data_IF_589501607745
#
_entry.id   IF_589501607745
#
_cell.length_a   1.000
_cell.length_b   1.000
_cell.length_c   1.000
_cell.angle_alpha   90.00
_cell.angle_beta   90.00
_cell.angle_gamma   90.00
#
_symmetry.space_group_name_H-M   'P 1'
#
loop_
_entity.id
_entity.type
_entity.pdbx_description
1 polymer ?
#
# COMPACT_ATOMS: atom_id res chain seq x y z
N UNK A 1 -0.90 -24.95 7.34
CA UNK A 1 0.27 -24.46 6.61
C UNK A 1 0.18 -23.33 7.16
N UNK A 2 1.40 -23.07 8.49
CA UNK A 2 2.29 -21.81 8.76
C UNK A 2 2.75 -21.02 7.51
N UNK A 3 2.23 -19.86 7.26
CA UNK A 3 2.64 -19.03 6.01
C UNK A 3 4.03 -18.50 6.69
N UNK A 4 5.55 -19.13 6.67
CA UNK A 4 6.90 -18.41 6.36
C UNK A 4 6.57 -17.29 5.93
N UNK A 5 7.04 -16.44 6.63
CA UNK A 5 7.67 -14.91 6.34
C UNK A 5 8.99 -14.55 6.78
N UNK A 6 9.58 -13.77 5.36
CA UNK A 6 10.81 -13.84 5.37
C UNK A 6 10.91 -12.04 5.16
N UNK A 7 12.13 -11.77 5.42
CA UNK A 7 12.33 -10.69 5.60
C UNK A 7 12.56 -10.25 3.76
N UNK A 8 11.90 -9.44 3.15
CA UNK A 8 11.75 -9.01 1.81
C UNK A 8 13.14 -8.73 1.05
N UNK A 9 14.06 -7.89 2.09
CA UNK A 9 15.49 -7.80 1.91
C UNK A 9 16.98 -8.59 2.03
N UNK A 10 16.95 -9.87 2.55
CA UNK A 10 17.63 -10.24 3.24
C UNK A 10 17.25 -11.85 3.30
N UNK A 11 15.99 -12.20 3.15
CA UNK A 11 15.60 -13.86 3.66
C UNK A 11 15.78 -14.43 4.88
N UNK A 12 15.92 -13.56 6.08
CA UNK A 12 15.62 -13.65 7.40
C UNK A 12 14.63 -14.12 7.92
N UNK A 13 14.00 -15.36 8.55
CA UNK A 13 12.51 -15.98 9.14
C UNK A 13 12.13 -14.82 10.57
N UNK A 14 12.88 -13.78 10.45
CA UNK A 14 12.16 -13.49 11.75
C UNK A 14 12.19 -11.75 11.36
N UNK A 15 10.72 -11.74 11.35
CA UNK A 15 10.31 -10.69 10.45
C UNK A 15 8.98 -9.83 11.76
N UNK A 16 8.83 -8.64 11.21
CA UNK A 16 8.19 -7.06 11.40
C UNK A 16 7.15 -6.81 10.33
N UNK A 17 6.16 -6.49 10.56
CA UNK A 17 5.77 -6.00 9.66
C UNK A 17 5.49 -4.60 9.69
N UNK A 18 6.25 -3.93 8.52
CA UNK A 18 6.20 -2.44 8.28
C UNK A 18 5.10 -2.26 7.04
N UNK A 19 4.78 -0.91 7.40
CA UNK A 19 3.94 -0.24 6.89
C UNK A 19 4.67 0.76 5.55
N UNK A 20 4.52 0.56 4.56
CA UNK A 20 5.26 1.01 3.22
C UNK A 20 4.23 2.80 3.15
N UNK A 21 2.96 2.84 3.60
CA UNK A 21 2.66 4.11 3.99
C UNK A 21 2.14 4.21 4.97
N UNK A 22 3.27 4.88 5.60
CA UNK A 22 2.58 4.86 7.11
C UNK A 22 1.62 5.90 7.53
N UNK A 23 1.23 4.80 9.03
CA UNK A 23 -0.35 4.65 9.45
C UNK A 23 -0.81 6.73 9.40
N UNK A 24 0.12 7.23 10.20
CA UNK A 24 0.04 8.44 10.56
C UNK A 24 -0.54 9.40 9.16
N UNK A 25 0.67 8.62 7.88
CA UNK A 25 -0.14 9.83 6.51
C UNK A 25 -1.70 8.96 5.67
N UNK A 26 -1.05 7.80 5.76
CA UNK A 26 -2.69 6.74 5.18
C UNK A 26 -3.19 5.99 6.10
N UNK A 27 -3.82 6.31 7.04
CA UNK A 27 -4.74 5.43 7.77
C UNK A 27 -5.71 4.66 7.41
N UNK A 28 -6.33 5.06 6.35
CA UNK A 28 -7.64 4.04 5.87
C UNK A 28 -6.56 2.76 5.11
N UNK A 29 -5.37 2.83 4.99
CA UNK A 29 -4.70 1.74 4.01
C UNK A 29 -3.81 0.80 5.23
N UNK A 30 -4.22 1.19 6.67
CA UNK A 30 -3.45 0.25 7.93
C UNK A 30 -3.97 -0.82 7.77
N UNK A 31 -4.75 -1.73 7.55
CA UNK A 31 -4.92 -2.81 7.43
C UNK A 31 -4.54 -3.62 5.91
N UNK A 32 -4.74 -2.95 4.66
CA UNK A 32 -4.43 -3.46 3.42
C UNK A 32 -3.12 -4.01 3.06
N UNK A 33 -3.66 -5.39 2.96
CA UNK A 33 -2.09 -6.49 2.82
C UNK A 33 -0.93 -5.65 2.39
N UNK A 34 -1.64 -4.89 0.45
CA UNK A 34 -0.57 -4.51 -0.22
C UNK A 34 -0.03 -3.39 0.23
N UNK A 35 0.03 -2.32 1.30
CA UNK A 35 0.77 -1.78 1.58
C UNK A 35 1.67 -1.98 2.85
N UNK A 36 1.71 -3.94 3.17
CA UNK A 36 2.60 -4.13 4.18
C UNK A 36 4.03 -4.64 3.05
N UNK A 37 4.81 -4.51 4.06
CA UNK A 37 6.32 -5.28 3.39
C UNK A 37 7.15 -6.05 4.90
N UNK A 38 7.20 -7.05 4.74
CA UNK A 38 7.98 -8.10 6.06
C UNK A 38 9.72 -7.83 6.06
N UNK A 39 9.93 -7.23 6.98
CA UNK A 39 11.29 -6.30 7.02
C UNK A 39 11.84 -7.40 8.70
N UNK A 40 12.90 -7.69 8.63
CA UNK A 40 13.70 -8.01 9.64
C UNK A 40 13.85 -7.11 10.63
N UNK A 41 14.36 -7.20 12.14
CA UNK A 41 14.55 -6.10 13.07
C UNK A 41 15.34 -4.80 12.30
N UNK A 42 16.17 -5.50 11.99
CA UNK A 42 17.75 -4.62 11.15
C UNK A 42 17.38 -4.00 9.77
N UNK A 43 16.32 -4.36 9.05
CA UNK A 43 15.83 -3.57 7.63
C UNK A 43 14.19 -2.63 8.46
N UNK A 44 14.04 -3.06 9.40
CA UNK A 44 12.81 -2.47 9.97
C UNK A 44 13.35 -1.34 10.65
N UNK A 45 14.29 -1.59 11.83
CA UNK A 45 14.11 -0.47 12.56
C UNK A 45 15.94 0.68 12.24
N UNK A 46 16.94 -0.46 11.92
CA UNK A 46 18.11 -0.37 11.89
C UNK A 46 18.82 0.54 10.73
N UNK A 47 19.70 1.00 10.90
CA UNK A 47 19.66 2.41 9.91
C UNK A 47 19.67 2.36 8.19
N UNK A 48 19.78 1.40 7.57
CA UNK A 48 19.41 0.67 6.30
C UNK A 48 17.97 0.64 6.73
N UNK A 49 16.84 0.60 7.78
CA UNK A 49 15.52 1.29 7.91
C UNK A 49 14.89 2.46 7.11
N UNK A 50 13.79 2.03 6.34
CA UNK A 50 12.88 3.10 5.62
C UNK A 50 12.64 4.49 6.68
N UNK A 51 12.68 4.31 8.00
CA UNK A 51 12.52 4.95 9.01
C UNK A 51 13.45 6.18 9.41
N UNK A 52 14.89 5.22 9.14
CA UNK A 52 16.10 6.46 8.81
C UNK A 52 16.92 6.74 7.90
N UNK A 53 16.92 5.95 6.25
CA UNK A 53 17.11 6.13 4.80
C UNK A 53 15.55 6.54 4.20
N UNK A 54 16.15 7.44 3.68
CA UNK A 54 14.71 8.17 2.77
C UNK A 54 14.93 7.63 1.18
N UNK A 55 15.95 7.66 0.93
CA UNK A 55 16.46 6.66 -0.31
C UNK A 55 15.62 5.21 -0.49
N UNK A 56 15.46 4.73 1.09
CA UNK A 56 14.95 3.03 0.88
C UNK A 56 13.83 3.15 1.10
N UNK A 57 12.97 4.49 2.18
CA UNK A 57 11.97 4.58 1.87
C UNK A 57 11.29 5.11 0.30
N UNK A 58 11.76 6.00 0.06
CA UNK A 58 10.93 6.29 -1.52
C UNK A 58 11.34 5.36 -2.65
N UNK A 59 12.29 4.20 -2.55
CA UNK A 59 11.84 2.59 -3.26
C UNK A 59 10.90 2.24 -2.40
N UNK A 60 10.17 2.05 -1.45
CA UNK A 60 9.27 0.91 -1.15
C UNK A 60 8.40 1.53 -1.55
N UNK A 61 8.26 3.09 -1.39
CA UNK A 61 7.02 3.64 -1.95
C UNK A 61 6.71 3.83 -3.76
N UNK A 62 7.77 3.89 -4.41
CA UNK A 62 7.53 3.24 -5.54
C UNK A 62 6.80 2.22 -6.64
N UNK A 63 8.44 0.81 -5.67
CA UNK A 63 7.34 -0.54 -5.78
C UNK A 63 6.25 -0.54 -5.70
N UNK A 64 5.52 0.21 -4.35
CA UNK A 64 4.10 0.40 -3.66
C UNK A 64 3.17 0.89 -5.15
N UNK A 65 3.48 1.86 -5.72
CA UNK A 65 2.85 2.57 -6.46
C UNK A 65 3.04 1.73 -8.06
N UNK A 66 3.92 1.51 -8.46
CA UNK A 66 3.84 0.51 -9.61
C UNK A 66 3.18 -0.76 -9.09
N UNK A 67 3.19 -1.38 -8.03
CA UNK A 67 2.38 -2.28 -8.25
C UNK A 67 0.87 -2.56 -7.85
N UNK A 68 0.57 -1.45 -7.27
CA UNK A 68 -0.69 -0.26 -7.30
C UNK A 68 -1.41 0.16 -8.72
N UNK A 69 -0.70 0.45 -9.43
CA UNK A 69 -0.75 1.14 -10.90
C UNK A 69 -1.20 -0.34 -12.09
N UNK A 70 -0.20 -1.36 -11.30
CA UNK A 70 -0.97 -2.55 -12.48
C UNK A 70 -1.99 -3.13 -11.92
N UNK A 71 -2.02 -3.02 -10.55
CA UNK A 71 -3.34 -3.72 -9.96
C UNK A 71 -4.93 -3.42 -10.92
N UNK A 72 -4.45 -1.49 -10.85
CA UNK A 72 -5.30 -1.14 -11.07
C UNK A 72 -5.33 -0.78 -12.82
N UNK A 73 -4.76 -1.55 -13.33
CA UNK A 73 -4.33 -1.41 -15.20
C UNK A 73 -5.32 -1.47 -15.97
N UNK A 74 -6.49 -2.58 -15.69
CA UNK A 74 -7.43 -3.25 -16.42
C UNK A 74 -8.38 -2.21 -16.81
N UNK A 75 -8.25 -0.92 -16.16
CA UNK A 75 -9.55 -0.24 -16.47
C UNK A 75 -9.18 1.04 -15.73
N UNK A 76 -10.34 2.46 -16.54
CA UNK A 76 -9.93 3.60 -15.96
C UNK A 76 -10.50 4.01 -14.88
N UNK A 77 -11.55 3.51 -14.85
CA UNK A 77 -12.64 3.55 -13.48
C UNK A 77 -12.90 2.22 -13.09
N UNK A 78 -12.99 2.35 -11.47
CA UNK A 78 -13.11 1.27 -10.71
C UNK A 78 -14.40 1.42 -9.49
N UNK A 79 -15.03 0.81 -9.92
CA UNK A 79 -16.38 0.95 -8.43
C UNK A 79 -15.83 0.89 -7.14
N UNK A 80 -16.79 0.80 -6.00
CA UNK A 80 -16.22 0.66 -4.64
C UNK A 80 -16.44 -0.98 -4.65
N UNK A 81 -16.97 -1.65 -5.21
CA UNK A 81 -16.97 -3.22 -5.07
C UNK A 81 -16.07 -3.94 -5.42
N UNK A 82 -15.07 -3.71 -6.39
CA UNK A 82 -14.16 -4.06 -7.29
C UNK A 82 -12.88 -3.65 -6.86
N UNK A 83 -12.85 -2.36 -6.17
CA UNK A 83 -11.94 -1.63 -5.42
C UNK A 83 -11.94 -2.92 -3.67
N UNK A 84 -13.19 -3.27 -3.40
CA UNK A 84 -12.95 -3.60 -2.30
C UNK A 84 -12.54 -5.22 -2.07
N UNK A 85 -13.10 -5.76 -3.89
CA UNK A 85 -12.40 -7.22 -3.77
C UNK A 85 -11.02 -7.12 -4.16
N UNK A 86 -10.82 -6.42 -5.13
CA UNK A 86 -9.01 -6.31 -5.57
C UNK A 86 -7.84 -5.87 -4.42
N UNK A 87 -8.51 -5.23 -3.76
CA UNK A 87 -8.07 -4.92 -1.99
C UNK A 87 -7.97 -6.01 -1.00
N UNK A 88 -8.51 -7.04 -1.57
CA UNK A 88 -9.75 -8.13 -0.28
C UNK A 88 -9.46 -7.18 1.65
N UNK A 89 -10.32 -6.12 1.03
CA UNK A 89 -10.59 -5.20 2.69
C UNK A 89 -12.11 -5.13 2.60
N UNK A 90 -12.47 -4.64 3.85
CA UNK A 90 -13.96 -4.88 4.07
C UNK A 90 -14.84 -3.43 3.74
N UNK A 91 -15.96 -4.06 3.53
CA UNK A 91 -16.90 -2.60 3.52
C UNK A 91 -16.51 -1.12 3.96
N UNK A 92 -16.18 -1.51 5.16
CA UNK A 92 -16.22 -0.27 6.19
C UNK A 92 -14.81 0.35 5.96
N UNK A 93 -13.44 -0.45 5.27
CA UNK A 93 -12.47 0.20 4.93
C UNK A 93 -12.27 0.39 2.87
N UNK A 94 -13.01 0.28 2.41
CA UNK A 94 -13.26 0.80 0.65
C UNK A 94 -13.54 2.37 1.35
N UNK A 95 -14.85 2.18 2.14
CA UNK A 95 -15.51 3.22 2.34
C UNK A 95 -15.03 4.36 3.03
N UNK A 96 -13.88 4.12 3.63
CA UNK A 96 -12.43 4.68 4.50
C UNK A 96 -11.47 5.67 2.89
N UNK A 97 -11.69 4.84 2.52
CA UNK A 97 -10.47 4.72 1.12
C UNK A 97 -11.14 6.26 0.25
N UNK A 98 -12.97 5.58 -0.54
CA UNK A 98 -13.44 6.19 -1.44
C UNK A 98 -14.13 7.94 -0.58
N UNK A 99 -14.46 7.64 0.74
CA UNK A 99 -15.47 9.03 1.09
C UNK A 99 -14.40 10.35 0.62
N UNK A 100 -13.30 10.42 0.23
CA UNK A 100 -12.74 11.79 0.18
C UNK A 100 -12.81 12.19 -1.75
N UNK A 101 -12.94 10.86 -2.33
CA UNK A 101 -12.85 10.68 -3.72
C UNK A 101 -14.22 11.61 -4.50
N UNK A 102 -13.86 12.01 -5.45
CA UNK A 102 -14.65 12.07 -6.63
C UNK A 102 -15.14 10.99 -7.55
N UNK A 103 -16.51 10.93 -7.74
CA UNK A 103 -17.12 9.60 -8.04
C UNK A 103 -17.81 10.05 -9.41
N UNK A 104 -17.62 9.37 -10.43
CA UNK A 104 -18.09 9.34 -11.61
C UNK A 104 -19.30 8.32 -11.76
N UNK A 105 -19.91 8.54 -13.06
CA UNK A 105 -21.09 7.29 -13.01
C UNK A 105 -20.26 6.07 -13.37
N UNK A 106 -19.29 6.04 -13.67
CA UNK A 106 -18.49 4.84 -14.38
C UNK A 106 -17.39 4.53 -13.17
N UNK A 107 -17.06 5.39 -11.91
CA UNK A 107 -16.99 4.96 -10.77
C UNK A 107 -15.37 5.92 -9.98
N UNK A 108 -14.51 5.75 -9.78
CA UNK A 108 -13.53 5.95 -9.40
C UNK A 108 -12.28 6.12 -10.52
N UNK A 109 -11.89 6.91 -10.78
CA UNK A 109 -10.38 7.08 -11.49
C UNK A 109 -9.32 6.89 -11.06
N UNK A 110 -8.15 5.49 -11.69
CA UNK A 110 -7.07 5.00 -11.07
C UNK A 110 -6.30 5.69 -10.70
N UNK A 111 -5.83 6.98 -11.60
CA UNK A 111 -5.02 7.82 -11.01
C UNK A 111 -4.84 8.44 -9.84
N UNK A 112 -6.33 9.05 -9.38
CA UNK A 112 -6.97 9.86 -8.03
C UNK A 112 -7.45 8.45 -7.20
N UNK A 113 -7.02 7.03 -7.70
CA UNK A 113 -7.66 5.94 -6.45
C UNK A 113 -5.65 5.53 -6.38
N UNK A 114 -4.81 5.37 -7.26
CA UNK A 114 -3.53 5.19 -7.00
C UNK A 114 -3.31 6.52 -5.77
N UNK A 115 -3.51 7.74 -6.52
CA UNK A 115 -2.62 8.99 -5.44
C UNK A 115 -3.51 8.59 -4.41
N UNK A 116 -4.37 8.45 -3.98
CA UNK A 116 -5.13 8.20 -2.65
C UNK A 116 -4.71 7.23 -1.90
N UNK A 117 -4.40 6.03 -2.36
CA UNK A 117 -4.02 4.87 -1.62
C UNK A 117 -2.48 4.79 -1.26
N UNK A 118 -1.62 6.28 -1.95
CA UNK A 118 -0.42 6.26 -1.87
C UNK A 118 -0.56 7.73 -0.68
N UNK A 119 -1.82 7.78 0.20
CA UNK A 119 -1.40 9.07 0.99
C UNK A 119 -1.57 10.47 0.39
N UNK A 120 -2.63 10.60 -1.09
CA UNK A 120 -2.47 12.06 -2.15
C UNK A 120 -1.20 12.53 -2.33
N UNK A 121 -0.36 11.40 -2.75
CA UNK A 121 0.50 11.62 -3.37
C UNK A 121 1.33 10.93 -4.19
N UNK A 122 1.87 11.17 -5.42
CA UNK A 122 2.52 9.90 -6.10
C UNK A 122 4.01 10.72 -6.44
N UNK A 123 4.73 9.86 -6.18
CA UNK A 123 6.21 9.43 -6.29
C UNK A 123 6.90 9.32 -7.51
N UNK A 124 8.52 10.14 -7.91
CA UNK A 124 8.63 9.95 -8.81
C UNK A 124 10.31 10.22 -8.88
#
# INVERSE_FOLDING_TARGET
MEEYRFCEECGKNIVELHHITYRSQCPYMSNIKVNFKFLCPEHHRGNSSPHMNREIDLRYKLELQEKLFSMFSEKEYWTEKEIMDKLECSKNEVKKITKKMFITKEGYEVNELVKRLMGNRLYG
#
